data_IF_774012633745
#
_entry.id   IF_774012633745
#
_cell.length_a   1.000
_cell.length_b   1.000
_cell.length_c   1.000
_cell.angle_alpha   90.00
_cell.angle_beta   90.00
_cell.angle_gamma   90.00
#
_symmetry.space_group_name_H-M   'P 1'
#
loop_
_entity.id
_entity.type
_entity.pdbx_description
1 polymer ?
#
# COMPACT_ATOMS: atom_id res chain seq x y z
N UNK A 1 -0.84 -13.96 6.09
CA UNK A 1 -0.52 -12.62 5.24
C UNK A 1 0.27 -11.74 6.18
N UNK A 2 1.06 -11.24 5.30
CA UNK A 2 2.36 -10.38 5.69
C UNK A 2 1.73 -9.11 6.37
N UNK A 3 2.02 -8.70 7.98
CA UNK A 3 1.60 -7.41 7.77
C UNK A 3 3.19 -6.43 7.07
N UNK A 4 3.09 -5.75 6.04
CA UNK A 4 4.01 -4.65 5.57
C UNK A 4 3.44 -3.26 5.84
N UNK A 5 4.34 -2.14 7.01
CA UNK A 5 4.83 -1.53 7.15
C UNK A 5 5.06 -0.28 5.88
N UNK A 6 4.31 0.81 5.70
CA UNK A 6 4.80 2.10 4.90
C UNK A 6 4.37 3.52 4.93
N UNK A 7 5.38 4.09 4.81
CA UNK A 7 5.28 6.13 5.30
C UNK A 7 4.53 6.36 4.72
N UNK A 8 3.53 6.85 5.14
CA UNK A 8 1.81 7.93 3.94
C UNK A 8 2.69 8.78 3.45
N UNK A 9 3.74 9.50 3.72
CA UNK A 9 4.60 10.37 3.81
C UNK A 9 5.01 10.52 1.76
N UNK A 10 4.69 11.55 0.97
CA UNK A 10 4.38 11.76 -0.16
C UNK A 10 3.45 10.46 -1.11
N UNK A 11 2.59 9.13 -0.37
CA UNK A 11 2.12 8.36 -0.89
C UNK A 11 0.49 8.53 -0.90
N UNK A 12 0.48 8.27 -2.45
CA UNK A 12 -1.47 8.58 -2.40
C UNK A 12 -2.19 7.16 -2.16
N UNK A 13 -3.28 7.45 -1.14
CA UNK A 13 -3.92 6.42 -1.01
C UNK A 13 -4.91 5.70 -2.00
N UNK A 14 -5.29 6.40 -2.39
CA UNK A 14 -6.09 5.88 -4.02
C UNK A 14 -5.08 4.96 -5.30
N UNK A 15 -4.01 5.94 -5.31
CA UNK A 15 -3.42 4.99 -6.24
C UNK A 15 -2.73 3.46 -5.21
N UNK A 16 -2.20 3.94 -4.65
CA UNK A 16 -2.18 2.51 -3.07
C UNK A 16 -2.74 1.47 -3.18
N UNK A 17 -4.30 1.93 -3.03
CA UNK A 17 -5.49 0.91 -3.22
C UNK A 17 -5.89 0.67 -4.55
N UNK A 18 -5.47 1.13 -5.20
CA UNK A 18 -6.03 0.45 -6.88
C UNK A 18 -5.33 -0.38 -7.06
N UNK A 19 -3.36 -0.23 -6.70
CA UNK A 19 -2.46 -1.24 -7.04
C UNK A 19 -2.88 -2.52 -6.20
N UNK A 20 -3.21 -2.27 -4.75
CA UNK A 20 -3.55 -3.56 -4.10
C UNK A 20 -4.86 -4.34 -4.74
N UNK A 21 -5.56 -3.49 -5.27
CA UNK A 21 -6.81 -4.38 -5.83
C UNK A 21 -6.23 -4.85 -7.31
N UNK A 22 -5.60 -4.34 -7.93
CA UNK A 22 -4.99 -4.97 -9.53
C UNK A 22 -3.95 -6.39 -8.83
N UNK A 23 -3.07 -5.86 -7.34
CA UNK A 23 -2.26 -7.17 -7.30
C UNK A 23 -2.94 -8.39 -6.88
N UNK A 24 -4.72 -7.95 -5.45
CA UNK A 24 -4.67 -9.30 -4.59
C UNK A 24 -6.19 -9.03 -4.49
N UNK A 25 -7.00 -8.25 -5.47
CA UNK A 25 -8.77 -8.34 -5.47
C UNK A 25 -8.83 -7.30 -4.66
N UNK A 26 -10.16 -7.28 -5.00
CA UNK A 26 -10.71 -6.38 -3.90
C UNK A 26 -11.10 -7.59 -2.77
N UNK A 27 -10.61 -7.52 -1.82
CA UNK A 27 -11.08 -8.74 -0.38
C UNK A 27 -9.78 -8.99 -0.13
N UNK A 28 -8.32 -9.34 -1.09
CA UNK A 28 -7.72 -9.73 -0.76
C UNK A 28 -6.36 -9.26 0.11
N UNK A 29 -6.40 -8.38 0.61
CA UNK A 29 -5.73 -7.20 1.58
C UNK A 29 -6.49 -6.52 2.55
N UNK A 30 -5.23 -5.86 3.78
CA UNK A 30 -5.85 -5.09 4.74
C UNK A 30 -5.70 -3.63 4.48
N UNK A 31 -5.85 -2.63 4.88
CA UNK A 31 -4.83 -1.42 5.00
C UNK A 31 -5.20 -1.10 6.45
N UNK A 32 -4.64 -0.28 7.35
CA UNK A 32 -4.88 -0.01 8.76
C UNK A 32 -4.14 1.15 8.26
N UNK A 33 -4.79 2.45 8.94
CA UNK A 33 -4.17 3.76 8.97
C UNK A 33 -3.37 4.01 10.42
N UNK A 34 -2.24 3.97 10.28
CA UNK A 34 -1.37 4.23 11.77
C UNK A 34 -0.72 5.71 11.87
N UNK A 35 -1.26 6.80 12.60
CA UNK A 35 -0.53 8.28 12.70
C UNK A 35 0.11 8.40 10.66
N UNK A 36 1.64 8.18 11.12
CA UNK A 36 2.03 8.16 9.59
C UNK A 36 2.34 7.35 8.82
N UNK A 37 2.29 6.14 8.76
CA UNK A 37 2.47 4.82 8.28
C UNK A 37 0.78 4.06 8.07
N UNK A 38 0.78 3.59 6.47
CA UNK A 38 -0.52 2.52 6.19
C UNK A 38 0.70 1.10 6.79
N UNK A 39 -0.28 0.15 7.63
CA UNK A 39 -0.45 -0.77 7.85
C UNK A 39 -0.90 -1.82 6.52
N UNK A 40 -0.29 -2.41 5.64
CA UNK A 40 -0.86 -3.13 5.10
C UNK A 40 -0.98 -4.57 5.46
N UNK A 41 -1.59 -5.28 5.73
CA UNK A 41 -1.66 -6.64 5.53
C UNK A 41 -2.36 -7.36 4.00
N UNK A 42 -1.21 -7.92 3.70
CA UNK A 42 -0.79 -8.36 1.73
C UNK A 42 -0.41 -10.07 2.24
N UNK A 43 -1.17 -10.47 1.05
CA UNK A 43 -0.27 -12.14 1.02
C UNK A 43 0.98 -11.96 0.23
N UNK A 44 1.51 -10.82 -0.07
CA UNK A 44 3.08 -10.90 -0.57
C UNK A 44 3.55 -9.25 -0.39
N UNK A 45 4.51 -9.02 -0.12
CA UNK A 45 5.30 -7.78 0.10
C UNK A 45 4.96 -6.83 -1.10
N UNK A 46 4.71 -5.69 -1.11
CA UNK A 46 4.92 -4.58 -2.31
C UNK A 46 6.69 -4.55 -2.65
N UNK A 47 7.29 -4.75 -3.61
CA UNK A 47 8.30 -3.97 -3.92
C UNK A 47 8.63 -2.30 -3.82
N UNK A 48 9.93 -2.13 -3.41
CA UNK A 48 9.85 -0.84 -3.49
C UNK A 48 9.89 -0.03 -5.00
N UNK A 49 9.40 -0.46 -5.89
CA UNK A 49 9.02 0.23 -7.05
C UNK A 49 7.97 0.60 -7.27
N UNK A 50 7.07 -0.80 -6.81
CA UNK A 50 5.87 -0.43 -6.64
C UNK A 50 5.05 0.39 -5.94
N UNK A 51 5.90 0.79 -4.57
CA UNK A 51 5.05 1.50 -3.57
C UNK A 51 5.62 3.19 -4.42
N UNK A 52 6.92 2.95 -5.07
CA UNK A 52 7.14 4.34 -5.85
C UNK A 52 6.29 4.71 -6.68
N UNK A 53 5.19 4.03 -7.69
CA UNK A 53 4.16 4.21 -8.31
C UNK A 53 3.26 4.65 -7.90
N UNK A 54 3.07 4.48 -6.34
CA UNK A 54 1.99 4.81 -5.38
C UNK A 54 2.33 6.53 -5.01
N UNK A 55 3.62 7.10 -5.14
CA UNK A 55 4.09 8.34 -4.61
C UNK A 55 3.48 9.74 -5.55
N UNK A 56 2.92 10.26 -4.93
CA UNK A 56 3.24 11.52 -5.80
C UNK A 56 4.10 12.10 -5.46
N UNK A 57 4.74 12.19 -6.87
CA UNK A 57 5.57 13.90 -7.42
C UNK A 57 4.73 14.98 -7.34
N UNK A 58 5.10 15.51 -5.68
CA UNK A 58 5.24 16.89 -5.27
C UNK A 58 6.25 17.87 -5.38
#
# INVERSE_FOLDING_TARGET
MIKQKIHKKYLDKSLLNNLLIAKFGAGGFQVEVESEVYILAVPQELTEAEIETCRTRS
#
